data_IF_512212930551
#
_entry.id   IF_512212930551
#
_cell.length_a   1.000
_cell.length_b   1.000
_cell.length_c   1.000
_cell.angle_alpha   90.00
_cell.angle_beta   90.00
_cell.angle_gamma   90.00
#
_symmetry.space_group_name_H-M   'P 1'
#
loop_
_entity.id
_entity.type
_entity.pdbx_description
1 polymer ?
#
# COMPACT_ATOMS: atom_id res chain seq x y z
N UNK A 1 22.97 47.92 23.30
CA UNK A 1 23.37 46.71 23.28
C UNK A 1 21.97 45.42 22.95
N UNK A 2 20.77 46.49 23.25
CA UNK A 2 19.81 45.79 22.96
C UNK A 2 19.25 45.68 21.53
N UNK A 3 19.96 46.16 20.56
CA UNK A 3 19.82 45.21 19.13
C UNK A 3 20.43 43.79 19.18
N UNK A 4 21.46 43.68 19.53
CA UNK A 4 22.21 42.35 19.71
C UNK A 4 21.72 40.85 20.11
N UNK A 5 20.68 41.84 21.14
CA UNK A 5 19.39 40.63 22.29
C UNK A 5 18.38 39.99 21.00
N UNK A 6 17.91 40.91 20.39
CA UNK A 6 16.67 41.01 19.60
C UNK A 6 17.04 40.31 18.29
N UNK A 7 18.39 40.33 17.81
CA UNK A 7 18.50 39.91 16.61
C UNK A 7 19.07 37.81 17.27
N UNK A 8 19.71 37.93 18.35
CA UNK A 8 20.29 36.31 19.27
C UNK A 8 18.87 36.08 19.54
N UNK A 9 17.37 36.11 19.61
CA UNK A 9 16.59 35.82 19.73
C UNK A 9 15.68 35.42 18.66
N UNK A 10 15.53 35.82 17.61
CA UNK A 10 15.01 35.85 16.17
C UNK A 10 15.83 34.30 15.61
N UNK A 11 17.24 34.25 16.02
CA UNK A 11 18.25 33.15 15.53
C UNK A 11 17.67 32.44 16.34
N UNK A 12 17.36 32.05 17.27
CA UNK A 12 17.18 31.30 18.04
C UNK A 12 15.58 30.80 17.66
N UNK A 13 14.86 31.25 17.51
CA UNK A 13 13.30 30.98 17.15
C UNK A 13 13.24 30.44 15.74
N UNK A 14 13.81 30.47 14.71
CA UNK A 14 14.45 29.87 13.48
C UNK A 14 14.73 28.24 13.72
N UNK A 15 15.48 27.98 14.52
CA UNK A 15 16.42 27.05 14.36
C UNK A 15 15.08 26.12 15.05
N UNK A 16 13.86 25.78 15.76
CA UNK A 16 13.18 25.12 16.55
C UNK A 16 12.00 25.05 15.25
N UNK A 17 11.79 25.80 14.20
CA UNK A 17 10.76 25.23 13.27
C UNK A 17 10.50 24.06 11.81
N UNK A 18 11.90 23.08 12.00
CA UNK A 18 12.10 22.60 11.30
C UNK A 18 12.66 20.79 11.71
N UNK A 19 11.55 20.89 12.20
CA UNK A 19 10.78 19.02 12.14
C UNK A 19 9.65 18.42 12.41
N UNK A 20 8.98 18.93 11.49
CA UNK A 20 7.77 17.82 11.35
C UNK A 20 8.14 17.07 10.46
N UNK A 21 8.06 15.79 10.64
CA UNK A 21 8.83 14.62 10.45
C UNK A 21 7.11 14.14 10.19
N UNK A 22 7.12 14.14 9.03
CA UNK A 22 5.31 13.63 8.76
C UNK A 22 6.03 11.62 8.73
N UNK A 23 5.63 11.28 9.70
CA UNK A 23 5.65 9.79 9.99
C UNK A 23 4.81 9.60 8.81
N UNK A 24 4.49 9.23 7.35
CA UNK A 24 3.85 8.37 6.77
C UNK A 24 4.06 7.01 7.21
N UNK A 25 2.62 6.28 7.99
CA UNK A 25 3.15 5.38 8.36
C UNK A 25 3.34 4.13 6.84
N UNK A 26 4.27 3.34 7.68
CA UNK A 26 5.21 2.06 6.44
C UNK A 26 3.74 1.24 5.79
N UNK A 27 3.63 1.92 5.10
CA UNK A 27 2.99 1.12 3.88
C UNK A 27 2.97 -0.37 3.41
N UNK A 28 2.19 -1.44 3.44
CA UNK A 28 2.13 -2.86 3.52
C UNK A 28 3.28 -3.19 4.38
N UNK A 29 3.54 -2.46 5.07
CA UNK A 29 4.19 -2.72 6.39
C UNK A 29 3.43 -3.83 7.55
N UNK A 30 3.57 -4.34 8.19
CA UNK A 30 2.78 -4.70 9.55
C UNK A 30 3.51 -3.82 10.33
N UNK A 31 2.00 -3.31 11.03
CA UNK A 31 2.19 -1.99 12.17
C UNK A 31 1.93 -2.31 13.74
N UNK A 32 1.92 -1.47 14.41
CA UNK A 32 1.77 -1.66 16.14
C UNK A 32 0.32 -2.50 16.42
N UNK A 33 -0.49 -2.03 15.58
CA UNK A 33 -2.06 -2.57 15.65
C UNK A 33 -2.02 -3.91 15.02
N UNK A 34 -0.91 -4.32 14.50
CA UNK A 34 -1.58 -6.15 13.34
C UNK A 34 -1.60 -5.44 12.13
N UNK A 35 -2.05 -4.55 11.45
CA UNK A 35 -2.56 -4.61 10.31
C UNK A 35 -1.50 -4.23 9.18
N UNK A 36 -1.37 -3.80 7.71
CA UNK A 36 -0.54 -3.23 7.21
C UNK A 36 -1.34 -2.44 6.06
N UNK A 37 -1.88 -1.23 6.26
CA UNK A 37 -2.40 0.16 5.65
C UNK A 37 -1.77 -0.60 4.14
N UNK A 38 -2.13 -0.49 3.02
CA UNK A 38 -2.54 -0.82 1.53
C UNK A 38 -2.74 0.50 0.77
N UNK A 39 -3.45 1.18 1.29
CA UNK A 39 -3.88 2.84 0.51
C UNK A 39 -4.59 3.25 1.70
N UNK A 40 -5.36 4.41 1.56
CA UNK A 40 -5.54 4.78 1.96
C UNK A 40 -7.22 4.47 2.59
N UNK A 41 -7.58 3.32 2.16
CA UNK A 41 -9.20 2.84 2.71
C UNK A 41 -8.78 1.39 3.01
N UNK A 42 -7.84 0.24 2.08
CA UNK A 42 -7.79 -0.83 2.20
C UNK A 42 -6.50 -1.06 3.03
N UNK A 43 -6.47 -2.23 3.78
CA UNK A 43 -5.78 -2.86 4.74
C UNK A 43 -5.96 -4.55 4.55
N UNK A 44 -4.41 -5.00 4.65
CA UNK A 44 -4.71 -6.67 5.52
C UNK A 44 -4.24 -6.50 7.10
N UNK A 45 -4.64 -8.01 7.50
CA UNK A 45 -4.21 -8.41 9.03
C UNK A 45 -2.82 -8.78 8.95
N UNK A 46 -2.48 -8.30 9.69
CA UNK A 46 -0.70 -9.31 10.08
C UNK A 46 -1.13 -10.65 11.39
N UNK A 47 -1.97 -10.31 12.14
CA UNK A 47 -2.06 -11.76 12.57
C UNK A 47 -1.98 -13.01 12.39
N UNK A 48 -1.90 -13.56 12.95
CA UNK A 48 -1.27 -15.44 12.39
C UNK A 48 -2.18 -16.20 12.14
N UNK A 49 -3.72 -15.77 13.23
CA UNK A 49 -4.56 -16.45 12.83
C UNK A 49 -5.89 -15.92 11.90
N UNK A 50 -5.40 -14.96 10.85
CA UNK A 50 -5.99 -14.19 9.58
C UNK A 50 -5.15 -15.01 8.46
N UNK A 51 -5.64 -15.53 7.66
CA UNK A 51 -4.90 -15.50 6.49
C UNK A 51 -4.34 -14.32 5.40
N UNK A 52 -3.15 -14.26 5.64
CA UNK A 52 -2.54 -12.71 5.36
C UNK A 52 -2.60 -12.31 3.79
N UNK A 53 -3.42 -12.77 3.15
CA UNK A 53 -3.87 -12.53 1.68
C UNK A 53 -5.66 -11.57 1.54
N UNK A 54 -5.76 -11.33 2.71
CA UNK A 54 -7.41 -11.28 3.29
C UNK A 54 -7.23 -9.52 2.81
N UNK A 55 -7.55 -8.85 2.02
CA UNK A 55 -7.63 -6.61 1.57
C UNK A 55 -9.00 -6.60 2.09
N UNK A 56 -9.13 -6.15 3.31
CA UNK A 56 -10.25 -5.70 3.73
C UNK A 56 -10.46 -3.84 3.76
N UNK A 57 -11.34 -3.16 3.18
CA UNK A 57 -11.80 -1.92 3.55
C UNK A 57 -12.57 -1.59 4.82
N UNK A 58 -12.20 -0.09 5.27
CA UNK A 58 -12.36 0.76 6.56
C UNK A 58 -13.67 0.87 6.06
N UNK A 59 -14.71 0.92 5.25
CA UNK A 59 -16.09 1.43 5.02
C UNK A 59 -15.70 2.81 4.59
N UNK A 60 -17.28 3.54 3.92
CA UNK A 60 -17.44 4.80 3.02
C UNK A 60 -16.89 5.95 4.51
N UNK A 61 -16.02 6.59 4.07
CA UNK A 61 -15.56 8.19 5.01
C UNK A 61 -14.64 7.98 5.84
N UNK A 62 -13.95 6.56 6.02
CA UNK A 62 -13.26 5.98 6.60
C UNK A 62 -11.49 5.45 5.98
N UNK A 63 -10.38 5.90 6.76
CA UNK A 63 -9.15 5.46 6.02
C UNK A 63 -8.64 4.81 7.45
N UNK A 64 -7.76 4.05 6.83
CA UNK A 64 -6.59 3.15 7.50
C UNK A 64 -5.87 3.80 7.66
N UNK A 65 -5.32 3.39 9.25
CA UNK A 65 -4.70 4.63 10.49
C UNK A 65 -3.74 3.50 10.92
N UNK A 66 -2.33 4.09 11.41
CA UNK A 66 -1.88 3.36 12.43
C UNK A 66 -1.79 3.37 13.84
N UNK A 67 -3.20 4.10 14.03
CA UNK A 67 -3.61 4.23 15.18
C UNK A 67 -4.36 2.62 15.95
N UNK A 68 -4.40 2.90 16.87
CA UNK A 68 -5.01 1.36 18.14
C UNK A 68 -6.66 1.00 17.02
N UNK A 69 -6.94 2.19 16.59
CA UNK A 69 -8.35 1.94 15.71
C UNK A 69 -7.91 2.09 14.59
N UNK A 70 -7.78 0.87 13.91
CA UNK A 70 -7.43 0.49 12.67
C UNK A 70 -8.54 1.48 11.20
N UNK A 71 -9.16 1.97 11.81
CA UNK A 71 -10.18 2.52 10.81
C UNK A 71 -10.97 3.66 11.42
N UNK A 72 -10.46 4.92 10.99
CA UNK A 72 -11.14 6.27 11.30
C UNK A 72 -11.48 7.11 10.15
N UNK A 73 -12.53 8.43 11.19
CA UNK A 73 -13.33 9.13 9.72
C UNK A 73 -11.65 9.90 9.10
N UNK A 74 -12.53 10.46 7.71
CA UNK A 74 -11.04 10.97 6.73
C UNK A 74 -11.01 12.30 7.38
N UNK A 75 -11.41 13.12 7.85
CA UNK A 75 -11.74 14.11 7.97
C UNK A 75 -11.51 14.65 9.49
N UNK A 76 -10.92 13.45 10.22
CA UNK A 76 -10.71 13.38 11.57
C UNK A 76 -8.88 13.07 11.64
N UNK A 77 -8.77 12.15 11.14
CA UNK A 77 -7.12 11.89 10.75
C UNK A 77 -6.32 11.99 9.15
N UNK A 78 -5.44 11.72 9.27
CA UNK A 78 -4.41 11.70 8.21
C UNK A 78 -4.28 10.40 7.79
N UNK A 79 -4.56 9.73 6.47
CA UNK A 79 -4.50 8.09 6.05
C UNK A 79 -3.27 8.17 6.08
N UNK A 80 -2.49 6.33 6.80
CA UNK A 80 -1.18 6.09 7.01
C UNK A 80 -0.71 5.83 5.66
N UNK A 81 -1.68 5.81 4.41
CA UNK A 81 -0.64 5.31 3.21
C UNK A 81 -1.32 6.17 2.12
N UNK A 82 -0.73 6.48 1.19
CA UNK A 82 -1.70 7.51 0.19
C UNK A 82 -2.93 6.53 -1.05
N UNK A 83 -3.40 6.99 -1.57
CA UNK A 83 -4.98 6.57 -2.06
C UNK A 83 -3.72 5.29 -3.13
N UNK A 84 -2.88 5.76 -3.74
CA UNK A 84 -2.22 4.91 -5.18
C UNK A 84 -1.86 3.58 -5.16
N UNK A 85 -2.26 3.28 -3.45
CA UNK A 85 -1.66 1.55 -3.32
C UNK A 85 -2.74 0.18 -3.43
N UNK A 86 -1.91 -0.76 -3.36
CA UNK A 86 -3.57 -1.92 -3.28
C UNK A 86 -4.43 -1.82 -3.06
N UNK A 87 -5.55 -2.06 -3.61
CA UNK A 87 -6.84 -1.53 -2.87
C UNK A 87 -7.78 -3.37 -3.40
N UNK A 88 -6.95 -4.45 -3.64
CA UNK A 88 -7.55 -5.76 -3.46
C UNK A 88 -8.52 -5.67 -4.78
N UNK A 89 -8.58 -5.23 -5.51
CA UNK A 89 -8.59 -4.97 -6.98
C UNK A 89 -7.99 -5.16 -8.42
N UNK A 90 -8.60 -6.60 -8.88
CA UNK A 90 -6.96 -7.15 -9.39
C UNK A 90 -7.20 -6.56 -11.09
N UNK A 91 -6.16 -6.09 -11.34
CA UNK A 91 -6.17 -5.71 -13.02
C UNK A 91 -7.48 -6.57 -14.17
N UNK A 92 -7.41 -5.87 -15.06
CA UNK A 92 -8.33 -7.06 -15.97
C UNK A 92 -7.77 -6.39 -17.52
N UNK A 93 -7.78 -7.34 -18.10
CA UNK A 93 -7.20 -6.80 -19.79
C UNK A 93 -8.03 -5.97 -20.18
N UNK A 94 -7.29 -4.24 -20.69
CA UNK A 94 -8.11 -3.69 -21.27
C UNK A 94 -6.76 -3.07 -22.70
N UNK A 95 -6.65 -4.58 -23.46
CA UNK A 95 -5.76 -4.22 -24.52
C UNK A 95 -4.32 -3.58 -25.05
N UNK A 96 -3.98 -3.36 -23.48
CA UNK A 96 -2.30 -2.91 -23.23
C UNK A 96 -0.95 -3.68 -22.74
N UNK A 97 -1.79 -4.34 -21.91
CA UNK A 97 -0.99 -5.74 -21.33
C UNK A 97 -1.38 -6.94 -21.81
N UNK A 98 0.19 -7.89 -22.42
CA UNK A 98 -0.51 -9.15 -22.30
C UNK A 98 -0.76 -9.95 -21.15
N UNK A 99 -0.71 -9.47 -20.16
CA UNK A 99 -1.27 -10.33 -19.48
C UNK A 99 -1.32 -9.29 -18.37
N UNK A 100 -2.27 -10.38 -17.01
CA UNK A 100 -2.62 -9.37 -15.55
C UNK A 100 -2.61 -10.42 -14.54
N UNK A 101 -1.89 -9.85 -13.26
CA UNK A 101 -2.12 -10.34 -12.05
C UNK A 101 -3.94 -10.37 -11.75
N UNK A 102 -4.29 -11.78 -11.18
CA UNK A 102 -5.17 -12.45 -10.90
C UNK A 102 -5.25 -13.13 -9.66
N UNK A 103 -4.60 -13.01 -9.24
CA UNK A 103 -3.80 -13.00 -7.51
C UNK A 103 -3.05 -12.71 -7.03
N UNK A 104 -1.91 -12.54 -5.74
CA UNK A 104 -0.84 -12.35 -5.77
C UNK A 104 0.44 -13.15 -5.97
N UNK A 105 -0.46 -14.63 -6.44
CA UNK A 105 0.62 -15.46 -7.19
C UNK A 105 -0.16 -16.31 -8.20
N UNK A 106 -1.55 -15.57 -8.90
CA UNK A 106 -1.15 -16.27 -9.75
C UNK A 106 -1.66 -15.23 -11.19
N UNK A 107 -1.45 -15.41 -12.86
CA UNK A 107 -1.76 -14.51 -13.56
C UNK A 107 -2.54 -14.82 -14.24
N UNK A 108 -3.14 -14.33 -15.79
CA UNK A 108 -3.83 -15.00 -16.78
C UNK A 108 -3.25 -13.83 -18.27
N UNK A 109 -3.05 -14.75 -18.79
CA UNK A 109 -2.63 -13.81 -20.51
C UNK A 109 -3.99 -13.51 -20.82
N UNK A 110 -4.12 -12.30 -22.08
CA UNK A 110 -4.71 -11.27 -21.94
C UNK A 110 -5.03 -11.59 -23.43
N UNK A 111 -6.02 -11.40 -24.28
CA UNK A 111 -6.09 -11.90 -25.77
C UNK A 111 -7.36 -10.66 -25.42
N UNK A 112 -6.86 -9.69 -26.64
CA UNK A 112 -7.04 -8.60 -26.46
C UNK A 112 -7.68 -7.71 -25.25
N UNK A 113 -9.16 -7.43 -24.85
CA UNK A 113 -9.54 -7.16 -24.03
C UNK A 113 -10.32 -8.34 -22.65
N UNK A 114 -9.34 -9.38 -23.17
CA UNK A 114 -10.19 -10.78 -22.54
C UNK A 114 -9.36 -11.46 -21.65
N UNK A 115 -9.78 -12.14 -20.65
CA UNK A 115 -8.41 -13.21 -19.84
C UNK A 115 -8.77 -13.98 -20.99
N UNK A 116 -7.88 -15.14 -21.05
CA UNK A 116 -7.70 -16.75 -21.09
C UNK A 116 -8.07 -17.44 -20.00
N UNK A 117 -8.78 -18.57 -20.52
CA UNK A 117 -9.48 -19.48 -19.75
C UNK A 117 -8.22 -19.97 -18.44
N UNK A 118 -6.96 -19.94 -18.86
CA UNK A 118 -5.43 -20.92 -17.95
C UNK A 118 -5.39 -19.76 -16.98
N UNK A 119 -5.32 -19.82 -15.57
CA UNK A 119 -4.69 -19.19 -14.49
C UNK A 119 -3.67 -20.06 -14.67
N UNK A 120 -2.35 -19.09 -14.85
CA UNK A 120 -1.49 -19.91 -14.24
C UNK A 120 -0.32 -19.40 -12.83
N UNK A 121 -0.28 -20.46 -12.39
CA UNK A 121 0.77 -19.95 -10.73
C UNK A 121 2.19 -19.62 -11.20
N UNK A 122 2.19 -18.75 -9.99
CA UNK A 122 3.94 -18.62 -9.62
C UNK A 122 4.19 -19.16 -9.28
N UNK A 123 5.58 -19.57 -8.91
CA UNK A 123 6.01 -20.35 -8.29
C UNK A 123 6.55 -20.32 -7.01
N UNK A 124 6.82 -20.74 -6.15
CA UNK A 124 6.68 -20.69 -4.71
C UNK A 124 7.70 -19.70 -4.44
N UNK A 125 7.47 -18.79 -3.35
CA UNK A 125 7.84 -17.50 -3.10
C UNK A 125 8.14 -15.99 -3.99
N UNK A 126 7.61 -16.71 -5.29
CA UNK A 126 7.03 -16.02 -6.49
C UNK A 126 5.59 -15.10 -5.90
N UNK A 127 5.87 -13.72 -6.50
CA UNK A 127 4.72 -12.92 -6.63
C UNK A 127 4.11 -12.63 -7.89
N UNK A 128 3.03 -11.89 -8.70
CA UNK A 128 3.13 -11.50 -9.58
C UNK A 128 3.06 -9.75 -9.85
N UNK A 129 3.53 -9.34 -11.20
CA UNK A 129 3.99 -8.09 -11.28
C UNK A 129 4.13 -7.56 -12.61
N UNK A 130 3.05 -6.99 -12.75
CA UNK A 130 2.96 -6.31 -13.86
C UNK A 130 3.95 -5.18 -14.34
N UNK A 131 4.27 -4.60 -13.18
CA UNK A 131 4.79 -3.51 -13.23
C UNK A 131 6.13 -3.85 -13.36
N UNK A 132 6.81 -5.13 -12.90
CA UNK A 132 8.67 -5.06 -13.19
C UNK A 132 8.45 -5.60 -14.45
N UNK A 133 7.01 -5.66 -15.59
CA UNK A 133 7.57 -6.30 -17.33
C UNK A 133 7.48 -8.07 -16.78
N UNK A 134 7.77 -8.77 -15.68
CA UNK A 134 8.03 -9.80 -15.67
C UNK A 134 6.50 -10.66 -15.27
N UNK A 135 6.42 -11.89 -15.23
CA UNK A 135 5.12 -12.27 -15.50
C UNK A 135 4.87 -12.83 -13.51
N UNK A 136 6.09 -13.26 -12.87
CA UNK A 136 6.33 -13.76 -11.58
C UNK A 136 7.67 -12.84 -11.33
N UNK A 137 7.83 -12.31 -9.77
CA UNK A 137 8.81 -11.69 -9.43
C UNK A 137 9.56 -12.20 -8.30
N UNK A 138 10.52 -12.04 -7.15
CA UNK A 138 10.43 -12.53 -6.25
C UNK A 138 10.11 -11.35 -5.47
N UNK A 139 9.27 -11.64 -4.20
CA UNK A 139 8.57 -10.62 -3.20
C UNK A 139 9.76 -9.17 -2.92
N UNK A 140 11.27 -9.52 -2.46
CA UNK A 140 12.07 -8.37 -2.83
C UNK A 140 12.30 -7.62 -3.71
N UNK A 141 11.92 -8.22 -5.32
CA UNK A 141 12.13 -7.60 -6.08
C UNK A 141 11.15 -6.27 -6.83
N UNK A 142 10.08 -6.53 -5.95
CA UNK A 142 8.70 -5.61 -5.83
C UNK A 142 8.93 -3.87 -5.36
N UNK A 143 9.20 -3.16 -6.10
CA UNK A 143 9.61 -1.79 -5.89
C UNK A 143 8.05 -1.00 -5.80
N UNK A 144 6.95 -0.81 -4.78
CA UNK A 144 6.10 -0.45 -4.66
C UNK A 144 5.05 -1.19 -3.72
N UNK A 145 3.65 -0.94 -4.19
CA UNK A 145 2.41 -2.02 -3.70
C UNK A 145 1.97 -3.34 -4.83
N UNK A 146 1.59 -3.94 -4.55
CA UNK A 146 1.65 -5.33 -5.03
C UNK A 146 0.32 -5.15 -5.76
N UNK A 147 0.09 -5.14 -7.34
CA UNK A 147 -1.30 -4.87 -7.81
C UNK A 147 -2.27 -5.34 -7.64
N UNK A 148 -2.33 -6.37 -8.00
CA UNK A 148 -2.96 -7.59 -6.91
C UNK A 148 -2.76 -8.38 -6.29
N UNK A 149 -3.28 -7.94 -4.87
CA UNK A 149 -3.42 -8.47 -3.59
C UNK A 149 -4.60 -9.26 -2.78
N UNK A 150 -5.06 -10.62 -3.76
CA UNK A 150 -5.36 -11.43 -3.09
C UNK A 150 -5.52 -12.93 -3.48
N UNK A 151 -5.98 -13.72 -2.45
CA UNK A 151 -5.68 -15.14 -2.72
C UNK A 151 -5.86 -15.48 -3.79
N UNK A 152 -5.44 -16.50 -4.17
CA UNK A 152 -5.74 -17.69 -5.52
C UNK A 152 -6.86 -18.21 -5.44
N UNK A 153 -7.79 -18.29 -6.37
CA UNK A 153 -8.92 -19.26 -6.91
C UNK A 153 -8.62 -20.61 -6.53
#
# INVERSE_FOLDING_TARGET
MQQSQILRSLCLLAVFSSMTAVVLGICDSCQTNNVACLNETHYRMCSANVAPNQILKCGEGKVCTEYTAICLDENAVTPACPADGANGSCETCDGTNLFVCTSRTTFQMCDGTTLTDQVTYCKDNKVCSISSGKYCVDSCEITGSVECDRAAP
#
